data_IF_872974388096
#
_entry.id   IF_872974388096
#
_cell.length_a   1.000
_cell.length_b   1.000
_cell.length_c   1.000
_cell.angle_alpha   90.00
_cell.angle_beta   90.00
_cell.angle_gamma   90.00
#
_symmetry.space_group_name_H-M   'P 1'
#
loop_
_entity.id
_entity.type
_entity.pdbx_description
1 polymer ?
#
# COMPACT_ATOMS: atom_id res chain seq x y z
N UNK A 1 -9.34 -13.67 15.89
CA UNK A 1 -9.13 -12.46 16.17
C UNK A 1 -8.48 -11.68 15.35
N UNK A 2 -6.77 -11.46 15.66
CA UNK A 2 -5.46 -10.94 15.54
C UNK A 2 -5.71 -10.72 14.04
N UNK A 3 -5.71 -11.79 13.38
CA UNK A 3 -5.83 -11.82 12.01
C UNK A 3 -7.02 -11.15 11.10
N UNK A 4 -8.09 -11.04 12.25
CA UNK A 4 -9.29 -11.06 11.44
C UNK A 4 -9.64 -9.18 11.95
N UNK A 5 -8.64 -8.63 12.79
CA UNK A 5 -8.31 -7.12 12.77
C UNK A 5 -7.39 -6.57 11.65
N UNK A 6 -6.70 -7.23 11.35
CA UNK A 6 -5.32 -7.00 10.09
C UNK A 6 -6.66 -6.95 8.89
N UNK A 7 -7.05 -7.89 8.97
CA UNK A 7 -8.12 -7.76 7.50
C UNK A 7 -8.94 -6.92 7.48
N UNK A 8 -9.82 -6.51 8.98
CA UNK A 8 -10.64 -5.74 8.34
C UNK A 8 -10.44 -4.27 8.90
N UNK A 9 -9.06 -3.70 9.01
CA UNK A 9 -8.16 -2.32 9.31
C UNK A 9 -7.66 -2.56 7.30
N UNK A 10 -7.57 -3.84 7.03
CA UNK A 10 -7.40 -3.80 5.41
C UNK A 10 -8.27 -3.30 4.65
N UNK A 11 -9.81 -3.81 4.89
CA UNK A 11 -10.65 -3.57 4.00
C UNK A 11 -11.29 -2.09 4.72
N UNK A 12 -10.72 -1.69 5.89
CA UNK A 12 -11.34 -0.13 5.88
C UNK A 12 -10.56 0.23 5.61
N UNK A 13 -9.54 0.92 5.34
CA UNK A 13 -8.45 1.86 5.29
C UNK A 13 -7.40 1.54 3.61
N UNK A 14 -7.62 -0.11 3.48
CA UNK A 14 -6.90 0.11 2.43
C UNK A 14 -5.76 -0.74 2.54
N UNK A 15 -5.19 -0.73 3.82
CA UNK A 15 -3.50 -1.35 4.34
C UNK A 15 -3.22 -2.04 4.58
N UNK A 16 -2.94 -3.36 3.92
CA UNK A 16 -2.71 -4.74 4.24
C UNK A 16 -1.64 -4.80 5.21
N UNK A 17 -2.24 -5.28 6.58
CA UNK A 17 -1.17 -5.80 7.78
C UNK A 17 -0.98 -7.60 7.95
N UNK A 18 -0.03 -7.78 8.76
CA UNK A 18 0.82 -8.64 8.94
C UNK A 18 1.01 -8.54 10.60
N UNK A 19 0.32 -10.04 11.38
CA UNK A 19 0.57 -10.45 12.81
C UNK A 19 1.92 -11.55 12.90
N UNK A 20 3.02 -11.17 13.66
CA UNK A 20 4.27 -12.42 13.57
C UNK A 20 3.57 -13.01 15.01
N UNK A 21 3.88 -13.73 15.16
CA UNK A 21 4.25 -14.53 16.78
C UNK A 21 5.63 -13.69 17.04
N UNK A 22 5.71 -12.67 18.20
CA UNK A 22 6.95 -12.23 18.45
C UNK A 22 7.96 -13.33 19.10
N UNK A 23 7.29 -14.36 19.62
CA UNK A 23 8.15 -15.52 20.51
C UNK A 23 8.76 -16.09 19.37
N UNK A 24 8.40 -16.17 18.35
CA UNK A 24 8.94 -17.24 17.44
C UNK A 24 10.14 -16.80 16.48
N UNK A 25 10.39 -15.51 16.79
CA UNK A 25 11.13 -14.55 15.92
C UNK A 25 12.29 -14.58 16.61
N UNK A 26 13.55 -14.64 15.49
CA UNK A 26 14.87 -14.25 15.94
C UNK A 26 15.07 -13.04 15.76
N UNK A 27 15.05 -11.71 16.43
CA UNK A 27 15.35 -10.51 16.26
C UNK A 27 16.63 -9.73 15.46
N UNK A 28 17.13 -8.92 15.11
CA UNK A 28 15.99 -8.10 14.66
C UNK A 28 15.30 -8.53 13.09
N UNK A 29 14.34 -7.73 12.78
CA UNK A 29 13.51 -7.59 11.23
C UNK A 29 14.74 -7.37 10.22
N UNK A 30 14.70 -7.90 8.87
CA UNK A 30 14.89 -7.31 7.87
C UNK A 30 14.08 -7.48 6.55
N UNK A 31 14.31 -6.44 5.97
CA UNK A 31 13.36 -6.97 4.60
C UNK A 31 14.86 -6.79 3.35
N UNK A 32 14.94 -7.60 2.30
CA UNK A 32 15.83 -8.30 2.06
C UNK A 32 15.22 -9.20 0.53
N UNK A 33 16.27 -9.55 -0.68
CA UNK A 33 15.94 -10.01 -1.58
C UNK A 33 16.95 -11.75 -1.08
N UNK A 34 16.26 -12.67 -1.82
CA UNK A 34 17.31 -13.58 -1.24
C UNK A 34 18.80 -13.94 -1.75
N UNK A 35 19.63 -14.32 -1.25
CA UNK A 35 20.79 -14.32 -2.07
C UNK A 35 20.93 -15.50 -3.37
N UNK A 36 20.35 -16.36 -3.29
CA UNK A 36 20.04 -17.75 -3.70
C UNK A 36 18.68 -18.53 -3.83
N UNK A 37 18.37 -19.38 -4.78
CA UNK A 37 17.31 -20.12 -4.67
C UNK A 37 17.02 -21.24 -3.66
N UNK A 38 17.99 -21.60 -3.17
CA UNK A 38 17.71 -22.48 -2.21
C UNK A 38 16.95 -22.22 -0.96
N UNK A 39 16.21 -21.31 -0.96
CA UNK A 39 15.50 -20.97 0.66
C UNK A 39 13.88 -21.82 0.13
N UNK A 40 13.72 -22.75 1.06
CA UNK A 40 12.39 -23.09 0.80
C UNK A 40 11.22 -22.81 2.12
N UNK A 41 9.92 -22.30 2.15
CA UNK A 41 9.65 -21.30 3.02
C UNK A 41 8.12 -22.24 3.23
N UNK A 42 7.64 -22.55 4.22
CA UNK A 42 6.45 -23.18 4.31
C UNK A 42 5.18 -22.18 4.86
N UNK A 43 4.56 -21.57 4.21
CA UNK A 43 3.88 -20.38 3.89
C UNK A 43 2.74 -20.71 5.01
N UNK A 44 1.75 -20.00 5.08
CA UNK A 44 0.54 -20.00 5.80
C UNK A 44 -0.70 -20.84 4.98
N UNK A 45 -0.93 -21.91 5.17
CA UNK A 45 -1.75 -23.32 4.82
C UNK A 45 -1.08 -24.31 5.10
N UNK A 46 0.16 -24.37 4.77
CA UNK A 46 0.81 -25.54 4.84
C UNK A 46 1.98 -26.12 3.62
N UNK A 47 1.72 -25.33 2.60
CA UNK A 47 2.02 -25.20 1.59
C UNK A 47 3.76 -25.13 0.88
N UNK A 48 4.64 -26.00 0.86
CA UNK A 48 5.99 -25.67 0.57
C UNK A 48 6.09 -24.57 -0.89
N UNK A 49 6.88 -23.44 -0.24
CA UNK A 49 7.32 -22.35 -1.67
C UNK A 49 8.53 -22.30 -1.59
N UNK A 50 9.57 -22.76 -2.85
CA UNK A 50 10.84 -22.25 -3.13
C UNK A 50 10.92 -20.85 -3.69
N UNK A 51 11.56 -20.18 -2.22
CA UNK A 51 11.86 -18.46 -2.42
C UNK A 51 12.90 -18.45 -3.98
N UNK A 52 12.21 -17.07 -4.79
CA UNK A 52 13.11 -17.08 -5.77
C UNK A 52 13.66 -15.56 -5.41
N UNK A 53 15.02 -15.45 -6.09
CA UNK A 53 16.28 -14.48 -6.12
C UNK A 53 15.29 -13.05 -6.24
N UNK A 54 14.42 -13.21 -7.06
CA UNK A 54 13.71 -11.73 -7.18
C UNK A 54 12.49 -11.31 -6.69
N UNK A 55 12.20 -12.22 -5.49
CA UNK A 55 10.73 -11.95 -4.08
C UNK A 55 11.47 -10.92 -2.95
N UNK A 56 10.97 -10.02 -2.72
CA UNK A 56 11.15 -9.29 -1.77
C UNK A 56 10.73 -10.10 -0.52
N UNK A 57 11.67 -10.39 0.96
CA UNK A 57 11.58 -11.30 1.77
C UNK A 57 11.52 -10.61 3.34
N UNK A 58 11.03 -10.76 4.13
CA UNK A 58 11.08 -10.32 5.43
C UNK A 58 11.62 -11.72 6.04
N UNK A 59 12.67 -11.09 6.95
CA UNK A 59 13.56 -12.00 7.12
C UNK A 59 13.43 -11.89 9.13
N UNK A 60 14.39 -12.63 9.61
CA UNK A 60 15.11 -12.67 11.04
C UNK A 60 16.34 -13.38 10.74
N UNK A 61 16.98 -13.48 11.90
CA UNK A 61 18.41 -14.16 11.96
C UNK A 61 18.49 -15.49 11.80
N UNK A 62 17.03 -16.43 11.81
CA UNK A 62 16.84 -17.62 11.57
C UNK A 62 16.50 -17.68 9.95
N UNK A 63 16.36 -16.75 9.17
CA UNK A 63 16.14 -17.21 7.75
C UNK A 63 14.74 -16.03 7.52
N UNK A 64 14.01 -16.47 6.33
CA UNK A 64 12.96 -15.63 5.87
C UNK A 64 11.83 -16.59 6.66
N UNK A 65 11.21 -15.53 6.70
CA UNK A 65 9.80 -15.82 7.90
C UNK A 65 8.54 -15.20 7.50
N UNK A 66 8.75 -14.32 5.59
CA UNK A 66 7.20 -14.27 4.67
C UNK A 66 7.97 -13.71 4.02
N UNK A 67 7.05 -14.36 2.43
CA UNK A 67 7.30 -13.28 1.32
C UNK A 67 6.40 -11.81 1.18
N UNK A 68 7.46 -10.71 1.38
CA UNK A 68 6.71 -9.50 1.44
C UNK A 68 5.75 -8.90 0.49
N UNK A 69 4.54 -8.38 1.30
CA UNK A 69 3.26 -8.42 0.80
C UNK A 69 2.65 -9.11 0.49
N UNK A 70 2.58 -10.55 0.37
CA UNK A 70 1.90 -11.41 -0.54
C UNK A 70 1.25 -12.55 0.70
N UNK A 71 2.47 -13.60 1.81
CA UNK A 71 2.01 -14.05 2.51
C UNK A 71 3.01 -14.14 3.75
N UNK A 72 2.81 -14.84 4.83
CA UNK A 72 3.67 -14.87 5.92
C UNK A 72 3.66 -16.69 6.07
N UNK A 73 4.81 -16.82 6.97
CA UNK A 73 5.46 -18.25 6.69
C UNK A 73 4.43 -19.11 8.46
N UNK A 74 3.98 -20.27 8.13
CA UNK A 74 3.77 -20.99 9.10
C UNK A 74 4.37 -20.93 10.44
N UNK A 75 5.40 -21.15 10.16
CA UNK A 75 6.67 -21.24 11.77
C UNK A 75 6.27 -19.60 12.61
N UNK A 76 6.13 -18.41 12.17
CA UNK A 76 6.33 -16.94 12.66
C UNK A 76 4.70 -16.56 12.53
N UNK A 77 3.93 -17.84 12.36
CA UNK A 77 2.04 -17.30 12.55
C UNK A 77 2.00 -17.39 13.86
N UNK A 78 0.97 -16.44 13.81
CA UNK A 78 0.05 -16.38 15.23
C UNK A 78 -0.89 -17.62 15.64
N UNK A 79 -0.99 -18.02 16.69
CA UNK A 79 -1.73 -18.84 17.20
C UNK A 79 -2.54 -18.83 18.32
N UNK A 80 -3.29 -20.07 18.68
CA UNK A 80 -4.15 -19.57 20.09
C UNK A 80 -3.70 -19.48 20.98
N UNK A 81 -2.23 -19.97 21.19
CA UNK A 81 -1.26 -19.59 22.32
C UNK A 81 -0.28 -18.36 22.46
N UNK A 82 -0.08 -17.72 21.29
CA UNK A 82 0.58 -16.52 20.97
C UNK A 82 0.24 -15.61 22.16
N UNK A 83 0.73 -14.70 22.87
CA UNK A 83 0.62 -13.73 23.82
C UNK A 83 1.65 -12.66 23.52
N UNK A 84 2.90 -12.82 22.71
CA UNK A 84 3.10 -11.71 22.20
C UNK A 84 3.28 -11.43 20.55
N UNK A 85 3.02 -10.60 20.08
CA UNK A 85 2.95 -10.16 18.50
C UNK A 85 3.89 -9.10 18.08
N UNK A 86 4.35 -9.23 16.89
CA UNK A 86 4.66 -8.16 16.25
C UNK A 86 4.03 -8.11 15.03
N UNK A 87 3.73 -6.86 14.96
CA UNK A 87 2.77 -5.97 14.12
C UNK A 87 3.09 -4.87 12.80
N UNK A 88 2.93 -6.01 11.49
CA UNK A 88 3.73 -5.32 10.39
C UNK A 88 2.81 -4.42 9.63
N UNK A 89 2.81 -2.71 9.67
CA UNK A 89 2.15 -2.22 9.02
C UNK A 89 2.88 -1.51 7.70
N UNK A 90 3.31 -1.98 6.96
CA UNK A 90 4.37 -1.72 5.93
C UNK A 90 3.81 -1.20 4.43
N UNK A 91 4.69 -0.27 3.69
CA UNK A 91 4.22 0.31 2.55
C UNK A 91 6.28 -0.81 1.67
N UNK A 92 5.59 -1.04 0.49
CA UNK A 92 6.20 -1.79 -0.52
C UNK A 92 6.02 -1.55 -2.02
N UNK A 93 6.64 -1.54 -2.63
CA UNK A 93 7.12 -0.12 -4.07
C UNK A 93 6.54 -1.25 -4.78
N UNK A 94 5.34 -1.18 -5.47
CA UNK A 94 4.41 -1.82 -6.16
C UNK A 94 5.43 -2.69 -7.54
N UNK A 95 6.40 -2.28 -7.88
CA UNK A 95 7.35 -2.89 -9.11
C UNK A 95 7.79 -3.76 -8.29
N UNK A 96 7.98 -3.82 -6.74
CA UNK A 96 8.79 -5.26 -6.26
C UNK A 96 7.98 -6.40 -5.83
N UNK A 97 6.54 -6.07 -5.49
CA UNK A 97 5.62 -6.80 -5.55
C UNK A 97 4.81 -7.37 -6.98
N UNK A 98 4.59 -6.59 -8.19
CA UNK A 98 3.94 -6.89 -8.64
C UNK A 98 4.51 -8.54 -9.90
N UNK A 99 3.09 -8.90 -9.95
CA UNK A 99 3.84 -10.41 -10.63
C UNK A 99 3.91 -11.45 -9.17
N UNK A 100 4.56 -10.99 -7.98
CA UNK A 100 5.15 -12.04 -7.65
C UNK A 100 4.25 -13.02 -6.79
N UNK A 101 3.05 -13.11 -6.40
CA UNK A 101 2.07 -13.37 -6.03
C UNK A 101 1.69 -14.99 -7.11
N UNK A 102 1.54 -14.30 -8.17
CA UNK A 102 1.55 -15.28 -9.50
C UNK A 102 2.64 -15.77 -9.77
N UNK A 103 3.80 -15.93 -9.31
CA UNK A 103 4.43 -16.88 -9.67
C UNK A 103 4.81 -17.99 -8.36
N UNK A 104 4.17 -17.52 -7.22
CA UNK A 104 3.96 -18.45 -6.60
C UNK A 104 2.72 -19.03 -6.42
N UNK A 105 1.98 -19.00 -7.40
CA UNK A 105 0.35 -19.67 -7.56
C UNK A 105 -0.65 -19.17 -6.18
N UNK A 106 0.00 -18.12 -5.78
CA UNK A 106 -0.75 -17.36 -4.93
C UNK A 106 -1.75 -16.41 -5.16
N UNK A 107 -3.14 -15.49 -4.62
CA UNK A 107 -3.50 -14.58 -5.04
C UNK A 107 -4.20 -14.15 -3.69
N UNK A 108 -3.56 -12.88 -2.91
CA UNK A 108 -4.05 -12.44 -1.56
C UNK A 108 -4.73 -10.90 -1.39
N UNK A 109 -5.78 -10.57 -0.61
CA UNK A 109 -6.33 -9.50 -0.63
C UNK A 109 -4.69 -8.51 -0.37
N UNK A 110 -4.13 -8.99 0.03
CA UNK A 110 -3.07 -7.73 0.16
C UNK A 110 -1.99 -7.85 -0.99
N UNK A 111 -1.60 -8.82 -1.44
CA UNK A 111 -0.58 -8.98 -2.78
C UNK A 111 -1.20 -8.18 -3.48
N UNK A 112 -2.51 -8.33 -3.87
CA UNK A 112 -3.52 -7.19 -4.74
C UNK A 112 -3.58 -6.14 -4.48
N UNK A 113 -3.15 -5.65 -2.94
CA UNK A 113 -3.52 -3.94 -2.92
C UNK A 113 -1.83 -3.94 -2.90
N UNK A 114 -1.16 -4.20 -2.49
CA UNK A 114 0.59 -3.99 -2.88
C UNK A 114 0.85 -3.78 -4.32
N UNK A 115 0.57 -5.12 -4.92
CA UNK A 115 0.95 -4.55 -6.67
C UNK A 115 0.35 -3.29 -7.21
N UNK A 116 -0.66 -2.78 -6.87
CA UNK A 116 -1.53 -1.68 -7.69
C UNK A 116 -0.18 -0.43 -6.85
N UNK A 117 -0.24 -0.67 -6.02
CA UNK A 117 0.38 0.43 -4.69
C UNK A 117 -0.57 0.99 -3.73
N UNK A 118 -0.30 1.18 -2.35
CA UNK A 118 -0.83 1.84 -0.92
C UNK A 118 -0.73 2.83 -0.70
N UNK A 119 -1.37 3.71 -0.25
CA UNK A 119 -0.98 5.10 0.36
C UNK A 119 0.29 4.86 1.19
N UNK A 120 1.55 5.32 0.48
CA UNK A 120 3.05 5.13 1.49
C UNK A 120 3.06 5.87 2.66
N UNK A 121 1.94 6.76 3.17
CA UNK A 121 1.86 7.35 4.45
C UNK A 121 0.46 7.02 5.14
N UNK A 122 -0.12 5.82 4.82
CA UNK A 122 -0.72 5.47 5.72
C UNK A 122 -0.72 4.49 6.89
N UNK A 123 0.62 3.39 7.19
CA UNK A 123 0.94 2.82 8.05
C UNK A 123 1.06 3.35 9.44
N UNK A 124 1.05 4.49 9.30
CA UNK A 124 0.54 4.67 11.00
C UNK A 124 -0.74 4.99 11.66
N UNK A 125 -1.57 5.33 10.66
CA UNK A 125 -3.14 5.56 10.90
C UNK A 125 -3.67 4.02 10.66
N UNK A 126 -3.10 2.80 10.02
CA UNK A 126 -3.25 1.61 9.92
C UNK A 126 -3.23 1.17 11.78
N UNK A 127 -1.49 1.39 11.73
CA UNK A 127 -1.73 0.90 13.13
C UNK A 127 -2.06 1.27 14.10
N UNK A 128 -2.58 2.83 14.40
CA UNK A 128 -3.39 3.27 15.76
C UNK A 128 -5.00 2.74 15.06
N UNK A 129 -5.58 2.28 13.94
CA UNK A 129 -6.71 1.52 13.92
C UNK A 129 -6.86 0.55 14.51
N UNK A 130 -5.75 -0.47 14.37
CA UNK A 130 -5.41 -1.50 14.68
C UNK A 130 -5.42 -1.71 16.38
N UNK A 131 -5.10 -1.02 16.64
CA UNK A 131 -4.69 -1.26 18.12
C UNK A 131 -5.26 -0.71 18.91
N UNK A 132 -6.09 0.29 18.34
CA UNK A 132 -7.91 1.16 19.09
C UNK A 132 -8.89 0.24 18.78
N UNK A 133 -8.71 -0.93 18.11
CA UNK A 133 -9.86 -1.97 17.56
C UNK A 133 -9.20 -2.98 18.76
N UNK A 134 -7.88 -3.63 18.40
CA UNK A 134 -7.55 -4.53 19.81
C UNK A 134 -7.81 -4.21 21.21
N UNK A 135 -7.75 -3.14 21.73
CA UNK A 135 -8.26 -2.22 22.75
C UNK A 135 -9.85 -3.02 23.50
N UNK A 136 -10.80 -3.40 22.24
CA UNK A 136 -11.83 -3.09 22.61
C UNK A 136 -12.28 -4.73 23.04
N UNK A 137 -11.38 -5.84 22.28
CA UNK A 137 -11.37 -6.97 22.75
C UNK A 137 -10.42 -7.70 23.46
N UNK A 138 -9.12 -7.63 23.85
CA UNK A 138 -8.34 -7.73 24.40
C UNK A 138 -7.41 -6.58 25.02
N UNK A 139 -7.44 -6.55 26.29
CA UNK A 139 -5.99 -6.56 27.72
C UNK A 139 -4.79 -6.53 27.00
N UNK A 140 -4.12 -4.99 26.91
CA UNK A 140 -2.63 -5.70 26.11
C UNK A 140 -1.53 -4.24 26.21
N UNK A 141 -0.32 -4.47 26.39
CA UNK A 141 0.52 -3.87 26.75
C UNK A 141 1.74 -3.55 25.43
N UNK A 142 1.61 -2.20 25.09
CA UNK A 142 2.99 -1.97 23.71
C UNK A 142 3.86 -1.68 24.07
N UNK A 143 4.91 -2.33 23.96
CA UNK A 143 6.49 -1.98 23.68
C UNK A 143 6.70 -0.82 22.46
N UNK A 144 7.59 -0.31 22.48
CA UNK A 144 8.00 0.49 21.24
C UNK A 144 8.48 0.18 20.02
N UNK A 145 7.86 0.67 19.49
CA UNK A 145 7.74 0.60 17.62
C UNK A 145 9.25 0.80 17.28
N UNK A 146 9.44 -0.14 16.17
CA UNK A 146 10.70 0.15 14.83
C UNK A 146 10.05 0.71 14.02
N UNK A 147 10.58 1.67 13.44
CA UNK A 147 10.17 2.36 11.43
C UNK A 147 11.52 2.35 11.22
N UNK A 148 10.87 1.59 10.32
CA UNK A 148 12.21 1.29 9.01
C UNK A 148 11.97 1.99 7.91
N UNK A 149 12.75 3.13 7.80
CA UNK A 149 12.08 4.22 6.65
C UNK A 149 13.58 4.18 5.83
N UNK A 150 12.67 3.61 4.86
CA UNK A 150 13.53 4.39 2.76
C UNK A 150 12.40 5.67 2.57
N UNK A 151 13.72 5.99 1.86
CA UNK A 151 12.78 7.04 1.05
C UNK A 151 11.54 6.91 0.46
N UNK A 152 10.02 7.01 0.82
CA UNK A 152 8.98 7.24 0.35
C UNK A 152 9.00 8.02 -0.71
N UNK A 153 8.24 7.71 -1.46
CA UNK A 153 7.67 8.10 -3.06
C UNK A 153 7.32 9.46 -2.74
N UNK A 154 7.55 10.67 -3.29
CA UNK A 154 7.70 11.86 -3.78
C UNK A 154 6.59 12.27 -3.84
N UNK A 155 5.81 13.39 -3.38
CA UNK A 155 4.95 13.60 -4.56
C UNK A 155 4.48 14.38 -5.34
N UNK A 156 3.82 14.13 -6.62
CA UNK A 156 3.91 14.25 -7.75
C UNK A 156 2.71 15.63 -7.88
N UNK A 157 3.54 16.65 -8.47
CA UNK A 157 2.51 17.54 -9.70
C UNK A 157 2.74 17.47 -10.68
N UNK A 158 1.11 17.87 -11.07
CA UNK A 158 1.06 17.84 -12.49
C UNK A 158 0.13 18.85 -12.72
N UNK A 159 1.05 19.72 -14.30
CA UNK A 159 0.10 20.71 -14.56
C UNK A 159 -0.84 20.47 -15.61
N UNK A 160 -2.12 21.55 -15.50
CA UNK A 160 -3.31 21.16 -16.09
C UNK A 160 -3.00 22.68 -16.73
N UNK A 161 -3.38 22.37 -18.29
CA UNK A 161 -3.81 23.57 -18.94
C UNK A 161 -5.36 23.78 -19.49
N UNK A 162 -6.46 23.89 -18.87
CA UNK A 162 -7.74 23.86 -19.15
C UNK A 162 -8.08 24.70 -20.58
N UNK A 163 -7.19 25.61 -21.44
CA UNK A 163 -7.76 25.86 -22.71
C UNK A 163 -7.30 24.46 -23.70
N UNK A 164 -6.06 23.51 -23.16
CA UNK A 164 -5.78 22.21 -24.13
C UNK A 164 -6.65 21.11 -23.38
N UNK A 165 -7.07 21.38 -22.07
CA UNK A 165 -8.01 20.38 -22.22
C UNK A 165 -9.30 20.21 -22.28
N UNK A 166 -10.02 21.41 -22.73
CA UNK A 166 -11.22 22.03 -23.65
C UNK A 166 -11.06 21.73 -25.23
N UNK A 167 -10.02 22.25 -25.90
CA UNK A 167 -9.89 21.35 -27.31
C UNK A 167 -9.61 20.03 -27.38
N UNK A 168 -9.30 19.25 -26.46
CA UNK A 168 -8.99 18.15 -26.68
C UNK A 168 -10.76 17.07 -26.31
N UNK A 169 -11.52 18.08 -25.52
CA UNK A 169 -12.46 17.34 -24.73
C UNK A 169 -14.19 17.92 -25.59
N UNK A 170 -13.66 18.79 -26.41
CA UNK A 170 -14.66 19.44 -26.99
C UNK A 170 -15.69 20.21 -25.93
N UNK A 171 -15.52 20.36 -24.98
CA UNK A 171 -16.20 20.93 -23.77
C UNK A 171 -15.58 22.26 -23.20
N UNK A 172 -16.35 23.22 -22.98
CA UNK A 172 -15.98 24.68 -22.54
C UNK A 172 -16.21 24.70 -21.12
N UNK A 173 -15.25 23.62 -20.03
CA UNK A 173 -15.39 24.12 -18.56
C UNK A 173 -14.11 25.10 -18.26
N UNK A 174 -14.82 26.03 -17.36
CA UNK A 174 -14.26 27.04 -16.41
C UNK A 174 -12.94 26.67 -15.55
N UNK A 175 -11.97 27.20 -15.54
CA UNK A 175 -11.09 26.64 -14.85
C UNK A 175 -11.78 26.48 -12.94
N UNK A 176 -12.87 27.47 -12.49
CA UNK A 176 -13.11 26.91 -10.99
C UNK A 176 -14.14 25.76 -11.33
N UNK A 177 -14.28 25.13 -12.12
CA UNK A 177 -15.25 23.95 -12.47
C UNK A 177 -14.07 22.79 -12.06
N UNK A 178 -13.23 22.95 -13.19
CA UNK A 178 -12.16 22.21 -13.15
C UNK A 178 -11.41 21.79 -11.87
N UNK A 179 -11.46 23.06 -11.04
CA UNK A 179 -10.96 23.22 -10.09
C UNK A 179 -11.76 22.62 -8.81
N UNK A 180 -13.16 22.80 -9.10
CA UNK A 180 -14.27 21.82 -7.95
C UNK A 180 -14.20 20.88 -8.44
N UNK A 181 -13.89 19.88 -9.27
CA UNK A 181 -14.24 18.57 -9.79
C UNK A 181 -13.01 17.46 -9.19
N UNK A 182 -11.75 18.50 -9.86
CA UNK A 182 -10.50 17.46 -9.22
C UNK A 182 -10.34 17.65 -7.48
N UNK A 183 -10.86 18.96 -6.68
CA UNK A 183 -10.78 19.02 -5.63
C UNK A 183 -11.43 18.15 -4.71
N UNK A 184 -12.72 17.48 -5.56
CA UNK A 184 -13.56 16.88 -4.67
C UNK A 184 -13.06 15.59 -5.26
N UNK A 185 -12.14 14.95 -6.27
CA UNK A 185 -11.06 13.69 -5.98
C UNK A 185 -10.32 13.52 -5.65
N UNK A 186 -9.95 14.86 -4.22
CA UNK A 186 -9.00 14.77 -3.33
C UNK A 186 -7.11 14.99 -4.12
N UNK A 187 -7.24 16.05 -5.51
CA UNK A 187 -6.31 16.46 -5.46
C UNK A 187 -6.07 17.85 -4.96
N UNK A 188 -5.32 18.49 -4.77
CA UNK A 188 -4.99 19.61 -3.96
C UNK A 188 -4.13 20.65 -5.04
N UNK A 189 -4.86 22.06 -5.16
CA UNK A 189 -4.34 22.60 -6.37
C UNK A 189 -3.56 23.73 -5.24
N UNK A 190 -2.31 23.76 -6.28
CA UNK A 190 -0.90 24.31 -5.31
C UNK A 190 -0.82 25.83 -5.54
N UNK A 191 -0.58 26.45 -4.30
CA UNK A 191 -0.94 27.77 -4.10
C UNK A 191 -0.24 28.99 -5.25
N UNK A 192 0.95 28.88 -5.69
CA UNK A 192 1.72 29.10 -6.56
C UNK A 192 1.40 28.97 -8.25
N UNK A 193 0.24 29.21 -8.33
CA UNK A 193 -0.73 29.52 -9.44
C UNK A 193 -0.09 30.71 -10.29
N UNK A 194 1.06 30.89 -11.13
CA UNK A 194 1.53 32.42 -11.35
C UNK A 194 1.71 32.09 -13.08
N UNK A 195 1.07 30.73 -13.61
CA UNK A 195 1.55 30.45 -14.82
C UNK A 195 -0.39 30.11 -14.99
N UNK A 196 -0.23 29.88 -16.51
CA UNK A 196 -1.43 29.97 -17.08
C UNK A 196 -2.34 28.17 -17.39
N UNK A 197 -1.42 27.74 -16.28
CA UNK A 197 -1.80 26.19 -16.01
C UNK A 197 -1.99 25.95 -14.41
N UNK A 198 -2.77 25.22 -14.65
CA UNK A 198 -2.93 25.00 -12.87
C UNK A 198 -2.32 23.87 -12.88
N UNK A 199 -1.83 23.82 -11.61
CA UNK A 199 -0.84 22.78 -10.75
C UNK A 199 -1.45 22.46 -9.75
N UNK A 200 -1.87 20.97 -10.10
CA UNK A 200 -2.04 19.77 -8.67
C UNK A 200 -1.79 19.06 -8.12
N UNK A 201 -0.99 19.08 -6.57
CA UNK A 201 -0.53 17.91 -6.23
C UNK A 201 -1.77 16.48 -6.22
N UNK A 202 -0.54 15.51 -6.62
CA UNK A 202 -1.56 14.10 -6.69
C UNK A 202 -1.52 13.14 -5.03
N UNK A 203 -3.31 12.79 -4.85
CA UNK A 203 -2.82 12.40 -3.65
C UNK A 203 -2.00 11.12 -3.49
N UNK A 204 -1.08 10.48 -2.75
CA UNK A 204 -0.17 9.48 -2.14
C UNK A 204 -0.69 8.56 -3.05
N UNK A 205 -2.16 8.20 -2.66
CA UNK A 205 -2.52 6.34 -3.22
C UNK A 205 -3.14 6.40 -4.60
N UNK A 206 -3.17 7.47 -5.58
CA UNK A 206 -3.14 7.69 -7.04
C UNK A 206 -1.92 7.46 -7.42
N UNK A 207 -1.61 6.21 -7.92
CA UNK A 207 -0.40 5.49 -8.71
C UNK A 207 -0.76 5.66 -9.87
N UNK A 208 -2.02 5.53 -10.65
CA UNK A 208 -2.07 5.52 -11.73
C UNK A 208 -2.23 7.36 -12.45
N UNK A 209 -2.33 8.17 -11.71
CA UNK A 209 -1.74 9.54 -12.14
C UNK A 209 -1.02 9.85 -11.82
N UNK A 210 0.10 10.12 -13.24
CA UNK A 210 1.04 10.63 -13.45
C UNK A 210 1.59 11.83 -14.73
N UNK A 211 0.60 11.78 -15.52
CA UNK A 211 0.46 12.91 -16.42
C UNK A 211 -0.66 13.83 -16.62
N UNK A 212 -0.74 14.90 -17.43
CA UNK A 212 -1.61 15.68 -17.54
C UNK A 212 -3.15 15.02 -18.22
N UNK A 213 -2.77 14.34 -19.36
CA UNK A 213 -3.60 13.19 -19.81
C UNK A 213 -4.89 12.71 -18.60
N UNK A 214 -3.92 11.77 -17.54
CA UNK A 214 -5.03 11.33 -16.48
C UNK A 214 -5.52 12.19 -15.54
N UNK A 215 -5.12 13.42 -15.73
CA UNK A 215 -6.29 14.47 -15.18
C UNK A 215 -7.11 14.42 -15.82
N UNK A 216 -7.05 14.78 -17.66
CA UNK A 216 -8.31 14.56 -18.43
C UNK A 216 -9.06 13.12 -18.08
N UNK A 217 -8.77 12.30 -17.94
CA UNK A 217 -9.92 11.21 -18.02
C UNK A 217 -10.23 11.67 -16.49
N UNK A 218 -10.02 12.21 -15.44
CA UNK A 218 -10.86 12.26 -13.80
C UNK A 218 -11.76 13.18 -14.31
N UNK A 219 -11.35 14.52 -14.99
CA UNK A 219 -12.40 15.20 -15.41
C UNK A 219 -13.60 14.60 -16.42
N UNK A 220 -13.46 13.83 -17.46
CA UNK A 220 -13.79 13.57 -18.26
C UNK A 220 -14.91 12.17 -17.61
N UNK A 221 -14.45 11.50 -16.78
CA UNK A 221 -14.96 10.36 -16.08
C UNK A 221 -16.34 10.94 -14.67
N UNK A 222 -15.62 12.51 -14.27
CA UNK A 222 -16.29 13.47 -13.41
C UNK A 222 -17.84 14.16 -14.34
N UNK A 223 -17.59 14.53 -15.17
CA UNK A 223 -18.71 15.06 -15.63
C UNK A 223 -19.10 14.12 -16.60
N UNK A 224 -19.25 13.23 -16.68
CA UNK A 224 -19.90 12.03 -17.44
C UNK A 224 -19.22 11.99 -18.71
N UNK A 225 -18.85 10.68 -19.63
CA UNK A 225 -19.26 10.47 -21.27
C UNK A 225 -20.31 10.56 -21.77
N UNK A 226 -21.31 10.78 -21.31
CA UNK A 226 -22.90 10.75 -22.26
C UNK A 226 -23.24 11.84 -22.46
N UNK A 227 -22.21 13.03 -22.18
CA UNK A 227 -22.78 14.33 -21.72
C UNK A 227 -21.67 14.85 -22.82
N UNK A 228 -20.42 14.14 -23.57
CA UNK A 228 -19.56 14.68 -24.62
C UNK A 228 -19.70 14.54 -25.97
#
# INVERSE_FOLDING_TARGET
>A
PLVDLGNYVMLEIGAPMHAFDLDKLNLPISVSFPRNNNINLEVIGGDQKKIQTSSLTICDKSGVQAIAGIIGGQKSSVSKYTSNIAIEAAFFKPEKIANQARLYGLATDASHRFERGIDPTIQKIALERYLLLLDRIACFRTSEGYVLENKLPVKKNISLNVERFNAFSGLALKEQEVIKILKNLGFLISPNNKTKNLKFSIPNYRFDVSIEEDLYEELLRSFGYDNI
#
